data_IF_168985818585
#
_entry.id   IF_168985818585
#
_cell.length_a   1.000
_cell.length_b   1.000
_cell.length_c   1.000
_cell.angle_alpha   90.00
_cell.angle_beta   90.00
_cell.angle_gamma   90.00
#
_symmetry.space_group_name_H-M   'P 1'
#
loop_
_entity.id
_entity.type
_entity.pdbx_description
1 polymer ?
#
# COMPACT_ATOMS: atom_id res chain seq x y z
N UNK A 1 11.38 41.68 -11.74
CA UNK A 1 11.16 40.40 -12.07
C UNK A 1 10.83 39.17 -11.42
N UNK A 2 11.61 39.14 -10.53
CA UNK A 2 11.64 38.38 -8.89
C UNK A 2 10.25 38.48 -8.68
N UNK A 3 9.18 39.69 -8.03
CA UNK A 3 8.28 39.44 -7.28
C UNK A 3 7.37 39.36 -8.35
N UNK A 4 7.07 39.81 -9.51
CA UNK A 4 6.32 39.12 -10.16
C UNK A 4 6.15 37.82 -11.08
N UNK A 5 7.21 36.95 -10.49
CA UNK A 5 7.40 35.69 -10.48
C UNK A 5 6.98 34.76 -9.34
N UNK A 6 7.23 35.50 -8.05
CA UNK A 6 6.75 35.01 -6.84
C UNK A 6 5.26 35.47 -6.55
N UNK A 7 4.51 36.02 -7.40
CA UNK A 7 2.84 36.54 -7.17
C UNK A 7 2.48 35.88 -7.96
N UNK A 8 2.49 35.45 -9.52
CA UNK A 8 2.31 33.78 -10.26
C UNK A 8 2.46 32.89 -9.88
N UNK A 9 3.63 32.87 -9.02
CA UNK A 9 3.95 31.18 -8.32
C UNK A 9 2.56 31.11 -6.96
N UNK A 10 2.12 32.07 -6.39
CA UNK A 10 0.69 32.51 -4.96
C UNK A 10 -0.06 32.32 -5.54
N UNK A 11 -0.14 32.74 -7.28
CA UNK A 11 -1.56 32.89 -7.23
C UNK A 11 -1.75 31.69 -8.38
N UNK A 12 -0.98 30.69 -8.88
CA UNK A 12 -1.29 29.25 -9.30
C UNK A 12 -1.81 28.47 -8.19
N UNK A 13 -2.13 28.46 -7.03
CA UNK A 13 -2.40 27.59 -6.18
C UNK A 13 -1.51 26.71 -5.85
N UNK A 14 -0.63 26.03 -6.87
CA UNK A 14 0.13 25.34 -6.82
C UNK A 14 1.62 24.89 -4.99
N UNK A 15 2.04 26.24 -4.89
CA UNK A 15 2.28 26.18 -3.33
C UNK A 15 0.84 25.75 -1.93
N UNK A 16 -0.19 25.93 -2.49
CA UNK A 16 -1.21 25.44 -1.30
C UNK A 16 -1.67 24.21 -1.48
N UNK A 17 -1.69 23.48 -3.20
CA UNK A 17 -1.92 21.95 -3.25
C UNK A 17 -0.83 21.32 -2.67
N UNK A 18 0.59 21.75 -2.98
CA UNK A 18 1.96 21.13 -2.41
C UNK A 18 2.03 21.09 -0.90
N UNK A 19 1.41 22.14 -0.38
CA UNK A 19 1.66 22.06 1.45
C UNK A 19 0.38 21.43 1.69
N UNK A 20 -0.73 21.11 0.99
CA UNK A 20 -1.69 20.30 1.43
C UNK A 20 -1.78 18.49 1.17
N UNK A 21 -1.03 18.64 -0.71
CA UNK A 21 -0.99 17.01 -0.48
C UNK A 21 0.83 16.61 0.89
N UNK A 22 1.60 17.63 1.42
CA UNK A 22 2.54 17.15 2.13
C UNK A 22 1.79 16.92 3.43
N UNK A 23 0.53 17.86 3.41
CA UNK A 23 0.15 17.64 5.20
C UNK A 23 -0.44 15.75 5.03
N UNK A 24 -1.13 15.23 3.71
CA UNK A 24 -2.07 14.58 3.72
C UNK A 24 -0.85 13.54 3.60
N UNK A 25 0.69 13.37 2.75
CA UNK A 25 1.52 12.20 2.91
C UNK A 25 2.37 11.91 3.66
N UNK A 26 2.35 13.13 5.14
CA UNK A 26 2.96 13.43 6.21
C UNK A 26 2.02 12.60 7.18
N UNK A 27 0.58 12.24 6.59
CA UNK A 27 -0.31 10.94 7.88
C UNK A 27 0.55 9.81 7.58
N UNK A 28 0.21 9.26 9.17
CA UNK A 28 0.45 7.98 9.22
C UNK A 28 -0.25 6.42 8.69
N UNK A 29 -1.71 7.01 8.16
CA UNK A 29 -2.25 6.57 7.15
C UNK A 29 -1.87 6.71 5.69
N UNK A 30 -1.19 7.41 4.98
CA UNK A 30 -0.98 8.07 4.23
C UNK A 30 0.41 6.77 3.97
N UNK A 31 1.36 6.72 5.17
CA UNK A 31 2.76 6.07 5.16
C UNK A 31 1.77 4.35 4.73
N UNK A 32 0.79 3.90 5.42
CA UNK A 32 0.04 2.61 5.24
C UNK A 32 -0.07 2.45 3.73
N UNK A 33 -0.94 3.69 3.14
CA UNK A 33 -1.19 3.32 2.15
C UNK A 33 -0.54 3.13 0.91
N UNK A 34 0.75 4.52 0.87
CA UNK A 34 1.96 3.75 -0.15
C UNK A 34 2.77 2.97 0.09
N UNK A 35 2.93 2.01 1.41
CA UNK A 35 3.30 0.75 1.52
C UNK A 35 2.56 -0.05 0.51
N UNK A 36 1.39 -0.09 1.32
CA UNK A 36 0.95 -1.07 0.44
C UNK A 36 0.32 -0.93 -1.10
N UNK A 37 0.48 0.04 -2.01
CA UNK A 37 0.94 0.43 -2.98
C UNK A 37 1.50 0.30 -3.39
N UNK A 38 2.76 -0.20 -3.07
CA UNK A 38 4.13 -0.52 -3.32
C UNK A 38 4.20 -2.01 -4.04
N UNK A 39 3.28 -2.84 -2.27
CA UNK A 39 3.16 -4.00 -2.85
C UNK A 39 2.61 -4.53 -3.68
N UNK A 40 1.31 -3.47 -4.19
CA UNK A 40 0.30 -4.01 -5.08
C UNK A 40 1.02 -3.58 -6.47
N UNK A 41 1.73 -2.88 -6.91
CA UNK A 41 2.33 -2.34 -7.72
C UNK A 41 3.35 -3.61 -8.22
N UNK A 42 4.42 -4.26 -7.38
CA UNK A 42 4.83 -5.40 -7.51
C UNK A 42 4.26 -6.62 -7.75
N UNK A 43 3.17 -6.88 -7.27
CA UNK A 43 2.38 -7.78 -7.55
C UNK A 43 1.88 -8.28 -8.61
N UNK A 44 1.53 -6.93 -9.09
CA UNK A 44 0.76 -6.49 -10.31
C UNK A 44 1.58 -6.82 -11.71
N UNK A 45 3.09 -6.67 -11.97
CA UNK A 45 3.81 -6.93 -12.41
C UNK A 45 3.92 -8.70 -12.36
N UNK A 46 3.85 -9.43 -11.36
CA UNK A 46 4.01 -11.07 -11.56
C UNK A 46 2.68 -11.36 -12.12
N UNK A 47 1.74 -10.97 -11.69
CA UNK A 47 0.13 -11.55 -11.90
C UNK A 47 -0.06 -11.02 -13.29
N UNK A 48 0.08 -9.82 -13.87
CA UNK A 48 -0.18 -9.67 -15.17
C UNK A 48 1.25 -9.49 -16.17
N UNK A 49 1.56 -10.62 -16.65
CA UNK A 49 3.01 -10.27 -17.76
C UNK A 49 2.45 -9.38 -18.92
N UNK A 50 3.82 -8.53 -19.02
CA UNK A 50 3.54 -7.77 -19.76
C UNK A 50 4.02 -8.37 -21.35
N UNK A 51 2.88 -8.02 -22.42
CA UNK A 51 2.99 -8.64 -23.09
C UNK A 51 3.33 -7.71 -24.25
N UNK A 52 4.54 -8.03 -25.38
CA UNK A 52 4.88 -6.74 -26.33
C UNK A 52 3.75 -6.54 -27.07
N UNK A 53 3.23 -5.27 -27.30
CA UNK A 53 2.12 -4.56 -27.88
C UNK A 53 2.90 -4.00 -29.54
N UNK A 54 3.70 -2.80 -29.61
CA UNK A 54 4.47 -2.45 -30.81
C UNK A 54 5.45 -1.64 -30.38
N UNK A 55 6.68 -1.33 -31.41
CA UNK A 55 7.67 -0.73 -31.13
C UNK A 55 7.67 0.63 -31.64
N UNK A 56 8.07 1.50 -31.09
CA UNK A 56 8.08 2.76 -31.40
C UNK A 56 9.22 2.99 -32.13
N UNK A 57 9.13 3.18 -33.78
CA UNK A 57 10.57 3.23 -34.84
C UNK A 57 11.28 4.54 -33.95
N UNK A 58 12.84 4.62 -34.38
CA UNK A 58 13.90 5.52 -33.52
C UNK A 58 13.30 7.02 -34.68
N UNK A 59 13.19 7.86 -33.54
CA UNK A 59 13.11 9.24 -34.03
C UNK A 59 14.64 9.89 -34.18
N UNK A 60 15.02 9.82 -35.85
CA UNK A 60 16.52 10.22 -35.72
C UNK A 60 16.65 11.83 -35.35
N UNK A 61 15.74 12.56 -35.53
CA UNK A 61 15.46 14.32 -35.18
C UNK A 61 15.66 14.20 -33.43
N UNK A 62 15.49 13.59 -32.66
CA UNK A 62 15.46 13.28 -31.28
C UNK A 62 16.62 12.30 -30.27
N UNK A 63 17.38 11.36 -31.19
CA UNK A 63 18.41 11.02 -30.99
C UNK A 63 17.92 9.36 -30.40
N UNK A 64 16.72 9.36 -30.51
CA UNK A 64 15.93 7.92 -29.75
C UNK A 64 16.21 6.82 -30.44
N UNK A 65 16.52 5.83 -30.22
CA UNK A 65 16.33 4.47 -30.69
C UNK A 65 15.01 3.79 -30.57
N UNK A 66 14.69 2.43 -31.22
CA UNK A 66 13.70 1.97 -31.25
C UNK A 66 13.34 1.35 -29.48
N UNK A 67 12.21 1.94 -29.34
CA UNK A 67 11.58 1.62 -28.03
C UNK A 67 10.44 0.46 -28.04
N UNK A 68 10.31 -0.73 -27.52
CA UNK A 68 9.47 -2.05 -27.78
C UNK A 68 8.36 -1.38 -26.48
N UNK A 69 7.36 -1.15 -26.86
CA UNK A 69 6.06 -0.78 -26.29
C UNK A 69 5.54 -2.30 -25.31
N UNK A 70 5.79 -2.24 -24.14
CA UNK A 70 4.70 -3.56 -23.12
C UNK A 70 3.30 -3.00 -22.81
N UNK A 71 2.55 -3.79 -23.03
CA UNK A 71 1.38 -3.96 -22.48
C UNK A 71 1.36 -4.85 -21.51
N UNK A 72 0.47 -4.50 -20.25
CA UNK A 72 -0.37 -6.00 -19.47
C UNK A 72 -1.23 -6.69 -20.18
N UNK A 73 -0.97 -8.37 -20.32
CA UNK A 73 -2.19 -8.84 -20.78
C UNK A 73 -3.27 -9.33 -20.10
N UNK A 74 -4.46 -8.51 -20.22
CA UNK A 74 -5.68 -8.59 -19.69
C UNK A 74 -6.61 -9.68 -20.12
N UNK A 75 -5.62 -10.63 -20.52
CA UNK A 75 -6.76 -12.14 -20.38
C UNK A 75 -6.28 -12.22 -19.11
N UNK A 76 -5.21 -12.47 -18.27
CA UNK A 76 -5.14 -12.79 -17.65
C UNK A 76 -6.15 -13.06 -16.57
N UNK A 77 -6.58 -11.80 -16.58
CA UNK A 77 -7.93 -10.96 -15.84
C UNK A 77 -8.77 -11.90 -15.79
N UNK A 78 -8.92 -12.98 -16.45
CA UNK A 78 -10.07 -14.10 -16.93
C UNK A 78 -9.74 -15.19 -16.07
N UNK A 79 -8.32 -15.38 -15.63
CA UNK A 79 -8.12 -16.56 -14.73
C UNK A 79 -8.42 -16.96 -13.54
N UNK A 80 -8.13 -17.80 -13.48
CA UNK A 80 -8.24 -18.17 -12.02
C UNK A 80 -6.70 -18.18 -10.99
N UNK A 81 -5.73 -18.15 -12.09
CA UNK A 81 -4.27 -18.07 -12.02
C UNK A 81 -3.68 -16.47 -11.75
N UNK A 82 -4.87 -15.69 -12.14
CA UNK A 82 -4.68 -13.97 -11.47
C UNK A 82 -5.22 -13.98 -10.58
N UNK A 83 -6.59 -14.40 -9.85
CA UNK A 83 -7.93 -14.31 -8.65
C UNK A 83 -7.06 -15.09 -7.64
N UNK A 84 -6.56 -16.34 -8.10
CA UNK A 84 -6.25 -16.80 -6.56
C UNK A 84 -4.93 -16.04 -5.94
N UNK A 85 -4.33 -15.82 -6.39
CA UNK A 85 -3.08 -14.86 -5.95
C UNK A 85 -3.52 -13.79 -5.34
N UNK A 86 -4.16 -12.57 -5.72
CA UNK A 86 -4.54 -11.59 -5.78
C UNK A 86 -5.99 -11.80 -4.69
N UNK A 87 -6.51 -12.57 -4.62
CA UNK A 87 -7.23 -12.23 -3.55
C UNK A 87 -6.99 -12.53 -2.39
N UNK A 88 -6.04 -14.00 -2.20
CA UNK A 88 -4.95 -14.30 -1.02
C UNK A 88 -4.88 -13.07 -0.80
N UNK A 89 -3.66 -12.32 -1.67
CA UNK A 89 -3.01 -10.87 -1.45
C UNK A 89 -3.93 -9.67 -0.52
N UNK A 90 -4.84 -9.93 -1.14
CA UNK A 90 -5.75 -8.76 -0.70
C UNK A 90 -6.57 -8.99 0.54
N UNK A 91 -7.09 -10.38 0.83
CA UNK A 91 -7.29 -10.78 2.44
C UNK A 91 -6.34 -10.49 3.30
N UNK A 92 -5.24 -11.21 3.18
CA UNK A 92 -3.93 -11.19 4.01
C UNK A 92 -3.24 -9.92 4.40
N UNK A 93 -3.27 -8.71 3.35
CA UNK A 93 -2.48 -7.67 3.27
C UNK A 93 -3.64 -6.10 3.52
N UNK A 94 -4.51 -6.43 3.24
CA UNK A 94 -5.80 -5.04 3.19
C UNK A 94 -7.14 -5.65 4.10
N UNK A 95 -7.56 -6.48 3.54
CA UNK A 95 -8.94 -6.68 3.85
C UNK A 95 -9.19 -7.17 5.61
N UNK A 96 -8.18 -7.98 6.06
CA UNK A 96 -8.38 -8.30 7.44
C UNK A 96 -7.40 -7.46 8.35
N UNK A 97 -6.59 -7.35 8.22
CA UNK A 97 -5.74 -5.97 8.36
C UNK A 97 -6.89 -4.93 8.93
N UNK A 98 -7.66 -4.42 7.75
CA UNK A 98 -8.49 -3.46 7.44
C UNK A 98 -9.66 -3.55 8.59
N UNK A 99 -10.45 -4.83 8.32
CA UNK A 99 -10.77 -5.28 9.44
C UNK A 99 -10.73 -5.08 11.37
N UNK A 100 -9.80 -5.97 11.20
CA UNK A 100 -9.33 -5.95 12.66
C UNK A 100 -8.90 -4.43 13.16
N UNK A 101 -8.05 -3.43 12.26
CA UNK A 101 -8.22 -2.05 12.53
C UNK A 101 -9.23 -1.41 12.71
N UNK A 102 -10.48 -1.52 12.20
CA UNK A 102 -11.64 -0.95 12.33
C UNK A 102 -12.15 -1.50 13.54
N UNK A 103 -12.50 -2.90 14.38
CA UNK A 103 -12.92 -3.44 15.40
C UNK A 103 -11.89 -3.34 16.69
N UNK A 104 -10.92 -3.23 16.69
CA UNK A 104 -9.56 -3.21 17.31
C UNK A 104 -8.90 -2.15 17.58
N UNK A 105 -9.19 -0.94 18.28
CA UNK A 105 -8.54 0.08 18.35
C UNK A 105 -7.68 0.25 19.88
N UNK A 106 -6.47 -0.07 19.64
CA UNK A 106 -5.25 -0.50 20.75
C UNK A 106 -5.03 1.18 21.31
N UNK A 107 -4.87 1.70 20.60
CA UNK A 107 -4.37 3.49 20.12
C UNK A 107 -5.62 3.83 21.05
N UNK A 108 -6.47 3.69 21.61
CA UNK A 108 -8.23 4.33 22.06
C UNK A 108 -8.30 4.79 23.44
N UNK A 109 -7.55 6.24 23.63
CA UNK A 109 -7.60 6.93 24.34
C UNK A 109 -8.94 6.83 25.42
N UNK A 110 -9.70 6.72 26.79
CA UNK A 110 -10.82 6.77 26.95
C UNK A 110 -11.17 8.64 26.90
N UNK A 111 -11.76 8.84 26.17
CA UNK A 111 -12.40 10.23 26.36
C UNK A 111 -13.14 10.77 27.58
N UNK A 112 -12.26 11.49 28.63
CA UNK A 112 -13.21 11.53 29.90
C UNK A 112 -13.98 13.18 29.49
N UNK A 113 -14.60 12.88 28.68
CA UNK A 113 -15.68 13.71 28.67
C UNK A 113 -16.84 13.98 29.97
N UNK A 114 -17.14 14.73 30.36
CA UNK A 114 -18.10 14.76 31.79
C UNK A 114 -19.13 15.31 30.93
N UNK A 115 -19.68 14.52 30.19
CA UNK A 115 -21.23 14.11 29.48
C UNK A 115 -21.71 13.04 29.18
N UNK A 116 -22.64 12.46 29.95
CA UNK A 116 -23.44 10.99 29.63
C UNK A 116 -23.74 10.40 28.24
N UNK A 117 -22.65 11.05 27.37
CA UNK A 117 -22.85 9.90 26.10
C UNK A 117 -21.46 9.14 25.23
N UNK A 118 -21.09 8.42 25.86
CA UNK A 118 -19.85 7.99 25.33
C UNK A 118 -20.12 7.53 23.95
N UNK A 119 -19.46 8.43 23.20
CA UNK A 119 -19.70 8.50 21.75
C UNK A 119 -18.25 7.52 21.33
N UNK A 120 -17.94 6.55 21.33
CA UNK A 120 -16.53 6.02 20.79
C UNK A 120 -16.69 6.54 19.41
N UNK A 121 -15.80 7.33 19.49
CA UNK A 121 -15.19 7.65 17.70
C UNK A 121 -14.51 6.47 17.44
N UNK A 122 -14.92 5.86 16.68
CA UNK A 122 -14.53 4.07 15.79
C UNK A 122 -13.58 4.73 14.71
N UNK A 123 -12.03 5.23 15.30
CA UNK A 123 -10.99 5.58 14.20
C UNK A 123 -10.18 4.77 13.84
N UNK A 124 -9.67 4.71 12.65
CA UNK A 124 -9.27 3.44 12.32
C UNK A 124 -7.72 3.32 12.90
N UNK A 125 -7.43 2.47 13.34
CA UNK A 125 -6.32 2.17 14.12
C UNK A 125 -4.85 1.78 13.35
N UNK A 126 -3.63 2.56 12.72
CA UNK A 126 -2.63 2.25 12.30
C UNK A 126 -2.20 1.17 12.44
N UNK A 127 -2.06 0.99 13.80
CA UNK A 127 -0.70 0.26 14.38
C UNK A 127 -1.65 -1.51 15.25
N UNK A 128 -2.84 -1.13 15.00
CA UNK A 128 -3.33 -3.00 15.10
C UNK A 128 -2.96 -3.21 13.20
N UNK A 129 -3.41 -2.59 12.38
CA UNK A 129 -3.72 -2.45 11.18
C UNK A 129 -2.33 -3.39 10.50
N UNK A 130 -1.09 -2.45 11.10
CA UNK A 130 0.44 -2.81 10.71
C UNK A 130 0.30 -4.27 11.45
N UNK A 131 0.16 -4.54 13.14
CA UNK A 131 0.49 -5.94 13.65
C UNK A 131 -0.37 -6.85 13.09
N UNK A 132 -1.55 -7.35 12.90
CA UNK A 132 -2.64 -7.82 12.17
C UNK A 132 -2.12 -8.33 10.63
N UNK A 133 -1.64 -7.20 9.66
CA UNK A 133 -0.61 -7.57 8.52
C UNK A 133 0.94 -8.11 8.56
N UNK A 134 1.73 -7.75 9.90
CA UNK A 134 2.57 -8.17 10.18
C UNK A 134 2.33 -10.42 10.65
N UNK A 135 1.24 -10.16 11.04
CA UNK A 135 1.12 -11.70 11.76
C UNK A 135 0.75 -12.50 10.73
N UNK A 136 -0.07 -11.87 9.82
CA UNK A 136 -0.84 -12.66 8.47
C UNK A 136 0.33 -12.92 7.91
N UNK A 137 0.93 -11.95 7.26
CA UNK A 137 2.33 -12.43 6.35
C UNK A 137 2.71 -12.91 6.89
N UNK A 138 3.80 -12.96 8.38
CA UNK A 138 4.55 -13.94 8.68
C UNK A 138 4.39 -15.48 8.68
N UNK A 139 2.62 -15.75 9.18
CA UNK A 139 1.79 -16.69 9.55
C UNK A 139 1.91 -17.66 7.61
N UNK A 140 1.09 -17.01 7.00
CA UNK A 140 0.80 -17.70 5.83
C UNK A 140 1.72 -17.47 4.49
N UNK A 141 3.04 -16.15 4.49
CA UNK A 141 4.00 -16.48 3.56
C UNK A 141 5.49 -17.14 4.45
N UNK A 142 5.77 -16.52 5.21
CA UNK A 142 6.77 -17.11 6.31
C UNK A 142 6.71 -18.34 6.70
N UNK A 143 5.62 -19.09 7.20
CA UNK A 143 5.19 -20.56 8.18
C UNK A 143 4.61 -21.37 6.76
N UNK A 144 3.90 -20.90 5.84
CA UNK A 144 3.45 -21.58 4.63
C UNK A 144 2.15 -22.80 4.82
N UNK A 145 0.91 -21.62 6.02
CA UNK A 145 0.26 -22.56 6.91
C UNK A 145 -1.22 -22.03 6.33
N UNK A 146 -1.19 -23.43 5.83
CA UNK A 146 -2.53 -23.56 4.63
C UNK A 146 -3.73 -22.85 4.84
N UNK A 147 -4.29 -23.59 6.33
CA UNK A 147 -5.51 -23.13 6.93
C UNK A 147 -6.46 -24.53 6.66
N UNK A 148 -6.02 -25.29 6.52
CA UNK A 148 -7.06 -26.57 5.99
C UNK A 148 -7.37 -27.15 4.60
N UNK A 149 -6.59 -26.55 3.44
CA UNK A 149 -6.77 -26.23 2.57
C UNK A 149 -7.15 -25.09 1.86
N UNK A 150 -7.39 -24.14 2.20
CA UNK A 150 -8.11 -22.94 2.03
C UNK A 150 -6.63 -22.14 1.32
N UNK A 151 -5.65 -22.25 1.72
CA UNK A 151 -4.44 -21.17 1.40
C UNK A 151 -3.70 -22.78 0.22
N UNK A 152 -3.65 -21.75 -0.98
CA UNK A 152 -2.71 -22.55 -1.83
C UNK A 152 -1.29 -22.33 -1.72
N UNK A 153 0.04 -23.31 -1.78
CA UNK A 153 1.10 -23.18 -1.40
C UNK A 153 1.49 -22.21 -2.98
N UNK A 154 0.98 -22.62 -4.03
CA UNK A 154 1.87 -21.81 -5.20
C UNK A 154 1.12 -20.55 -5.30
N UNK A 155 -0.08 -19.97 -4.77
CA UNK A 155 -0.31 -18.60 -4.68
C UNK A 155 0.61 -18.14 -3.85
N UNK A 156 1.16 -18.56 -2.81
CA UNK A 156 2.34 -17.97 -1.79
C UNK A 156 3.20 -18.34 -2.37
N UNK A 157 3.68 -19.30 -2.88
CA UNK A 157 5.00 -18.75 -3.78
C UNK A 157 5.22 -17.96 -4.79
N UNK A 158 4.60 -17.42 -5.27
CA UNK A 158 4.16 -16.81 -6.56
C UNK A 158 4.14 -14.78 -5.75
N UNK A 159 2.80 -15.20 -4.70
CA UNK A 159 3.49 -13.82 -4.10
C UNK A 159 4.62 -13.29 -3.69
N UNK A 160 5.14 -14.33 -2.68
CA UNK A 160 6.62 -13.86 -2.14
C UNK A 160 7.64 -13.61 -3.59
N UNK A 161 7.78 -14.37 -4.95
CA UNK A 161 8.82 -14.05 -5.52
C UNK A 161 7.98 -12.55 -6.08
N UNK A 162 6.94 -11.89 -6.31
CA UNK A 162 6.46 -10.82 -6.60
C UNK A 162 6.60 -10.26 -5.86
N UNK A 163 6.66 -10.11 -4.28
CA UNK A 163 6.84 -8.91 -3.68
C UNK A 163 8.21 -8.58 -3.30
N UNK A 164 8.86 -7.45 -3.22
CA UNK A 164 10.26 -7.02 -3.09
C UNK A 164 10.40 -7.16 -1.75
N UNK A 165 11.67 -8.34 -1.86
CA UNK A 165 12.21 -8.92 -0.74
C UNK A 165 11.21 -10.37 0.00
N UNK A 166 9.86 -10.60 -0.97
CA UNK A 166 9.50 -11.48 -0.46
C UNK A 166 8.29 -11.20 0.92
N UNK A 167 7.91 -11.93 1.68
CA UNK A 167 7.19 -11.62 3.59
C UNK A 167 8.03 -11.38 4.18
N UNK A 168 9.85 -11.16 4.15
CA UNK A 168 10.37 -10.25 4.51
C UNK A 168 10.62 -8.91 4.37
N UNK A 169 10.46 -8.49 3.38
CA UNK A 169 10.28 -7.35 2.75
C UNK A 169 9.08 -6.33 3.27
N UNK A 170 8.04 -7.40 3.23
CA UNK A 170 6.32 -6.92 3.82
C UNK A 170 6.43 -6.74 5.37
N UNK A 171 7.25 -7.72 6.37
CA UNK A 171 7.63 -7.03 7.58
C UNK A 171 8.15 -6.29 7.91
N UNK A 172 9.31 -5.90 6.91
CA UNK A 172 10.18 -4.89 7.49
C UNK A 172 8.61 -3.15 6.54
N UNK A 173 8.66 -3.02 5.62
CA UNK A 173 7.63 -2.51 5.55
C UNK A 173 6.04 -1.81 6.78
N UNK A 174 5.89 -3.58 7.59
CA UNK A 174 4.69 -2.87 8.23
C UNK A 174 5.64 -2.32 9.98
N UNK A 175 7.04 -3.31 9.99
CA UNK A 175 7.56 -2.64 11.16
C UNK A 175 7.96 -1.08 10.75
N UNK A 176 8.08 -0.47 9.48
CA UNK A 176 8.17 1.23 9.24
C UNK A 176 6.62 1.34 9.66
N UNK A 177 5.52 1.28 9.66
CA UNK A 177 4.64 1.69 9.71
C UNK A 177 4.32 1.50 10.94
N UNK A 178 4.19 0.65 11.86
CA UNK A 178 4.04 0.58 13.06
C UNK A 178 5.11 1.75 13.75
N UNK A 179 6.61 1.66 13.63
CA UNK A 179 7.28 2.73 14.28
C UNK A 179 6.63 4.62 13.96
N UNK A 180 6.23 4.72 12.60
CA UNK A 180 5.60 5.69 12.54
C UNK A 180 4.36 6.06 13.31
N UNK A 181 3.54 5.25 13.55
CA UNK A 181 2.44 5.23 14.28
C UNK A 181 2.78 5.75 15.86
N UNK A 182 4.08 4.89 16.28
CA UNK A 182 4.30 5.19 17.97
C UNK A 182 4.85 6.04 17.85
N UNK A 183 5.69 7.05 17.20
CA UNK A 183 6.15 8.37 16.63
C UNK A 183 5.17 9.17 17.04
N UNK A 184 4.22 9.46 16.28
CA UNK A 184 3.29 9.88 16.09
C UNK A 184 2.39 9.81 17.33
N UNK A 185 2.22 8.75 17.84
CA UNK A 185 1.45 8.78 19.55
C UNK A 185 2.33 9.37 20.65
N UNK A 186 3.70 9.37 20.46
CA UNK A 186 4.50 9.97 21.65
C UNK A 186 4.50 11.51 21.07
N UNK A 187 4.82 12.35 20.16
CA UNK A 187 4.45 13.63 19.98
C UNK A 187 3.31 14.21 20.30
N UNK A 188 2.01 13.41 20.03
CA UNK A 188 0.59 13.99 20.18
C UNK A 188 0.58 14.08 21.87
N UNK A 189 1.42 13.60 22.96
CA UNK A 189 1.13 13.37 24.34
C UNK A 189 1.25 15.17 24.55
#
# INVERSE_FOLDING_TARGET
>A
LRTRVSKAYKQSGLTETAEATRETLSTVVAVQVILTAFELYNLRKELLADRYAFTIPSIALLGTGPYDVKIPDLFLLLTSSFWGPATLWAFTSFFVPLFAAYFFNLTAKPSRTRSHSTHFTYAFDPLTFSIVKALLTFVVYGQDVTFGGLVDLEYVARINSALYGGWQGVLVGTGIGSLVTLYEAVLKK
#
